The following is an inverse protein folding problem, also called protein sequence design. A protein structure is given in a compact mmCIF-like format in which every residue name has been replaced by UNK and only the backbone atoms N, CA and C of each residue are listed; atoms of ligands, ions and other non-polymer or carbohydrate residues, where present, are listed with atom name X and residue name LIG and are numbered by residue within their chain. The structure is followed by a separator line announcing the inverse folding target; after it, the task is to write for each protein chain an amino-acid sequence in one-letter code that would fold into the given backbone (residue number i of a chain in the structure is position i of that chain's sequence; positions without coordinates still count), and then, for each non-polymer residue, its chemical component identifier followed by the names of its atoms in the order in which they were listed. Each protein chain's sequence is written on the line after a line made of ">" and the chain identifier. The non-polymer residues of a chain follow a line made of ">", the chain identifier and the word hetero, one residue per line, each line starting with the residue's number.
data_IF_491039903871
#
_entry.id   IF_491039903871
#
_cell.length_a   1.000
_cell.length_b   1.000
_cell.length_c   1.000
_cell.angle_alpha   90.00
_cell.angle_beta   90.00
_cell.angle_gamma   90.00
#
_symmetry.space_group_name_H-M   'P 1'
#
loop_
_entity.id
_entity.type
_entity.pdbx_description
1 polymer ?
#
# COMPACT_ATOMS: atom_id res chain seq x y z
N UNK A 1 -11.95 -21.38 -21.73
CA UNK A 1 -11.70 -20.50 -23.68
C UNK A 1 -10.47 -21.68 -23.42
N UNK A 2 -10.13 -22.05 -24.84
CA UNK A 2 -9.82 -23.07 -25.44
C UNK A 2 -8.40 -22.21 -26.07
N UNK A 3 -7.19 -22.31 -25.18
CA UNK A 3 -5.93 -21.57 -25.47
C UNK A 3 -5.68 -22.08 -27.09
N UNK A 4 -5.63 -21.61 -28.39
CA UNK A 4 -5.11 -21.64 -29.19
C UNK A 4 -3.86 -21.41 -29.65
N UNK A 5 -2.70 -22.24 -29.83
CA UNK A 5 -1.23 -22.37 -30.06
C UNK A 5 -1.36 -22.21 -31.06
N UNK A 6 -0.66 -21.25 -31.89
CA UNK A 6 -0.60 -21.02 -33.36
C UNK A 6 0.97 -21.52 -33.38
N UNK A 7 1.23 -22.76 -34.13
CA UNK A 7 2.47 -23.28 -34.37
C UNK A 7 2.94 -22.35 -35.88
N UNK A 8 2.77 -21.43 -36.32
CA UNK A 8 3.22 -20.51 -37.29
C UNK A 8 4.38 -19.44 -36.88
N UNK A 9 4.41 -19.22 -35.11
CA UNK A 9 5.59 -18.46 -35.23
C UNK A 9 5.23 -16.58 -35.01
N UNK A 10 4.34 -16.38 -35.55
CA UNK A 10 3.39 -14.74 -35.80
C UNK A 10 3.59 -14.68 -34.45
N UNK A 11 4.07 -14.08 -33.32
CA UNK A 11 2.95 -13.56 -32.20
C UNK A 11 2.36 -12.60 -32.55
N UNK A 12 0.80 -12.05 -32.27
CA UNK A 12 -0.29 -11.17 -32.20
C UNK A 12 0.60 -9.74 -32.45
N UNK A 13 0.25 -8.94 -33.07
CA UNK A 13 1.33 -7.64 -32.74
C UNK A 13 0.67 -6.89 -31.27
N UNK A 14 1.96 -6.38 -30.50
CA UNK A 14 2.22 -5.91 -29.25
C UNK A 14 0.44 -5.10 -29.04
N UNK A 15 -0.24 -5.26 -27.80
CA UNK A 15 -1.31 -4.46 -27.73
C UNK A 15 -0.60 -3.01 -27.06
N UNK A 16 0.07 -3.21 -26.37
CA UNK A 16 0.69 -1.60 -26.06
C UNK A 16 2.32 -1.67 -26.17
N UNK A 17 2.33 -0.43 -26.78
CA UNK A 17 4.29 0.17 -26.50
C UNK A 17 4.93 -0.50 -25.44
N UNK A 18 4.24 0.10 -24.47
CA UNK A 18 5.29 -0.08 -22.98
C UNK A 18 4.40 -0.58 -21.74
N UNK A 19 5.19 -1.80 -21.21
CA UNK A 19 4.39 -1.95 -19.95
C UNK A 19 5.78 -0.78 -18.74
N UNK A 20 5.19 -0.60 -17.71
CA UNK A 20 4.95 0.28 -16.77
C UNK A 20 5.05 -0.66 -15.37
N UNK A 21 5.89 -1.14 -14.62
CA UNK A 21 6.01 -1.79 -13.50
C UNK A 21 5.64 -1.10 -12.26
N UNK A 22 5.62 -0.98 -11.52
CA UNK A 22 5.79 -0.83 -9.36
C UNK A 22 6.70 -2.05 -9.36
N UNK A 23 7.64 -2.31 -9.06
CA UNK A 23 8.42 -2.96 -8.88
C UNK A 23 9.27 -2.76 -7.82
N UNK A 24 9.13 -1.73 -6.65
CA UNK A 24 9.83 -1.47 -5.09
C UNK A 24 9.27 -3.11 -4.40
N UNK A 25 7.39 -2.98 -4.56
CA UNK A 25 7.18 -4.54 -3.85
C UNK A 25 7.88 -5.52 -4.25
N UNK A 26 8.83 -6.14 -5.05
CA UNK A 26 9.10 -7.21 -5.98
C UNK A 26 10.25 -7.18 -5.54
N UNK A 27 11.07 -6.30 -5.41
CA UNK A 27 12.36 -6.24 -4.83
C UNK A 27 12.63 -6.07 -3.03
N UNK A 28 11.81 -5.28 -2.32
CA UNK A 28 11.16 -5.76 -1.35
C UNK A 28 10.90 -7.29 -0.80
N UNK A 29 10.22 -7.75 -1.12
CA UNK A 29 9.55 -9.00 -1.18
C UNK A 29 11.16 -10.31 -1.63
N UNK A 30 11.48 -10.42 -2.67
CA UNK A 30 13.00 -10.77 -2.92
C UNK A 30 13.89 -10.25 -1.83
N UNK A 31 14.61 -9.21 -1.54
CA UNK A 31 15.39 -9.26 -0.35
C UNK A 31 15.29 -9.84 1.04
N UNK A 32 13.91 -9.69 1.46
CA UNK A 32 13.22 -10.60 2.61
C UNK A 32 12.78 -11.67 2.49
N UNK A 33 13.13 -12.17 1.55
CA UNK A 33 13.19 -13.49 1.20
C UNK A 33 14.47 -14.11 1.41
N UNK A 34 15.78 -13.10 1.67
CA UNK A 34 16.74 -13.91 1.57
C UNK A 34 17.07 -13.45 3.02
N UNK A 35 16.41 -13.32 3.89
CA UNK A 35 16.88 -13.06 5.61
C UNK A 35 15.87 -14.17 6.55
N UNK A 36 15.97 -14.22 7.17
CA UNK A 36 15.36 -14.93 8.69
C UNK A 36 14.92 -14.12 9.70
N UNK A 37 13.67 -13.69 9.96
CA UNK A 37 13.55 -12.76 11.36
C UNK A 37 13.34 -13.45 12.37
N UNK A 38 13.62 -12.87 13.43
CA UNK A 38 13.57 -13.87 14.56
C UNK A 38 13.28 -12.78 15.57
N UNK A 39 12.43 -13.15 17.03
CA UNK A 39 12.74 -12.78 18.21
C UNK A 39 13.82 -12.67 19.27
N UNK A 40 14.25 -12.17 19.99
CA UNK A 40 15.41 -12.21 21.32
C UNK A 40 14.43 -12.09 22.13
N UNK A 41 14.21 -12.77 23.56
CA UNK A 41 13.31 -12.25 24.32
C UNK A 41 13.93 -12.71 25.82
N UNK A 42 14.41 -11.52 26.47
CA UNK A 42 14.68 -10.93 27.65
C UNK A 42 14.09 -11.58 28.72
N UNK A 43 14.08 -12.51 29.84
CA UNK A 43 13.26 -12.31 31.33
C UNK A 43 14.06 -11.21 31.85
N UNK A 44 12.98 -9.93 32.41
CA UNK A 44 13.45 -9.35 32.76
C UNK A 44 14.44 -9.22 34.18
N UNK A 45 13.55 -10.05 35.47
CA UNK A 45 14.40 -10.50 36.73
C UNK A 45 15.38 -10.89 36.53
N UNK A 46 16.29 -12.30 35.47
CA UNK A 46 17.29 -12.74 35.59
C UNK A 46 18.19 -12.71 34.27
N UNK A 47 17.78 -11.56 33.37
CA UNK A 47 18.81 -11.17 32.11
C UNK A 47 18.81 -12.80 31.24
N UNK A 48 18.18 -13.46 31.26
CA UNK A 48 18.52 -15.16 30.78
C UNK A 48 17.49 -14.51 29.41
N UNK A 49 18.67 -15.20 27.93
CA UNK A 49 17.92 -14.68 26.88
C UNK A 49 17.69 -15.63 26.08
N UNK A 50 16.23 -15.89 25.50
CA UNK A 50 16.20 -16.83 24.35
C UNK A 50 15.64 -16.60 22.82
N UNK A 51 16.16 -17.24 22.03
CA UNK A 51 15.63 -16.93 20.81
C UNK A 51 13.81 -17.67 20.02
N UNK A 52 13.42 -16.92 19.63
CA UNK A 52 12.34 -17.50 18.94
C UNK A 52 12.13 -17.27 17.36
N UNK A 53 11.28 -17.96 16.46
CA UNK A 53 10.96 -17.80 15.28
C UNK A 53 9.77 -16.68 15.31
N UNK A 54 9.70 -15.91 15.73
CA UNK A 54 8.68 -14.99 16.13
C UNK A 54 8.10 -14.90 17.36
N UNK A 55 7.16 -13.89 17.60
CA UNK A 55 6.15 -13.42 18.89
C UNK A 55 4.58 -14.80 18.71
N UNK A 56 4.44 -15.65 17.76
CA UNK A 56 3.59 -16.67 18.03
C UNK A 56 4.13 -17.68 18.74
N UNK A 57 5.13 -18.03 18.22
CA UNK A 57 6.01 -19.28 18.88
C UNK A 57 6.16 -19.02 20.62
N UNK A 58 6.50 -17.80 20.81
CA UNK A 58 6.62 -17.01 22.15
C UNK A 58 5.70 -17.56 23.00
N UNK A 59 5.03 -16.19 22.45
CA UNK A 59 2.96 -16.22 23.32
C UNK A 59 2.61 -16.43 22.71
N UNK A 60 2.09 -17.01 21.48
CA UNK A 60 1.38 -17.05 20.85
C UNK A 60 0.28 -16.15 19.88
N UNK A 61 -0.85 -16.14 19.25
CA UNK A 61 -1.73 -15.07 18.96
C UNK A 61 -3.19 -15.57 19.07
N UNK A 62 -3.68 -14.23 18.74
CA UNK A 62 -4.97 -14.25 18.47
C UNK A 62 -5.87 -15.52 19.58
N UNK A 63 -6.82 -16.51 19.25
CA UNK A 63 -7.50 -17.26 19.66
C UNK A 63 -6.23 -18.04 20.40
N UNK A 64 -5.15 -18.70 20.15
CA UNK A 64 -4.08 -18.96 20.38
C UNK A 64 -3.06 -18.26 21.64
N UNK A 65 -3.54 -17.17 21.40
CA UNK A 65 -3.05 -16.34 23.25
C UNK A 65 -2.35 -17.10 24.43
N UNK A 66 -1.11 -16.79 24.96
CA UNK A 66 -1.27 -17.43 26.22
C UNK A 66 -0.75 -18.94 25.64
N UNK A 67 -0.82 -19.80 24.65
CA UNK A 67 -0.68 -20.98 24.19
C UNK A 67 0.94 -21.38 23.54
N UNK A 68 1.72 -20.19 23.48
CA UNK A 68 2.98 -20.32 22.99
C UNK A 68 3.89 -20.84 24.37
N UNK A 69 5.36 -20.61 24.27
CA UNK A 69 6.00 -21.21 25.20
C UNK A 69 6.13 -20.66 26.54
N UNK A 70 5.12 -19.37 26.54
CA UNK A 70 4.78 -18.97 27.99
C UNK A 70 3.68 -19.79 28.57
N UNK A 71 2.87 -20.32 27.60
CA UNK A 71 2.11 -21.20 28.36
C UNK A 71 2.28 -22.48 28.42
N UNK A 72 3.22 -23.23 27.83
CA UNK A 72 4.04 -24.30 28.52
C UNK A 72 4.92 -24.01 29.57
N UNK A 73 5.62 -22.92 29.59
CA UNK A 73 6.21 -23.00 31.10
C UNK A 73 4.98 -22.82 32.04
N UNK A 74 4.36 -21.83 32.38
CA UNK A 74 3.21 -21.79 33.04
C UNK A 74 2.29 -23.07 33.83
N UNK A 75 2.28 -24.20 32.69
CA UNK A 75 1.82 -25.56 33.28
C UNK A 75 2.57 -25.79 33.84
N UNK A 76 4.01 -26.05 33.68
CA UNK A 76 4.84 -26.63 34.52
C UNK A 76 5.29 -25.79 35.71
N UNK A 77 5.24 -24.05 35.73
CA UNK A 77 4.94 -23.12 36.87
C UNK A 77 3.86 -23.87 37.96
N UNK A 78 2.76 -24.44 37.35
CA UNK A 78 1.53 -24.81 38.15
C UNK A 78 1.87 -26.05 38.77
N UNK A 79 1.89 -27.14 38.48
CA UNK A 79 2.79 -28.25 38.92
C UNK A 79 3.69 -27.68 40.18
N UNK A 80 4.41 -26.95 40.35
CA UNK A 80 5.18 -26.76 40.81
C UNK A 80 5.11 -25.30 41.78
N UNK A 81 4.02 -24.88 41.99
CA UNK A 81 3.05 -24.13 42.83
C UNK A 81 4.05 -22.31 42.54
N UNK A 82 4.75 -22.18 41.60
CA UNK A 82 5.00 -21.13 41.10
C UNK A 82 4.12 -19.89 40.41
N UNK A 83 4.27 -19.02 40.40
CA UNK A 83 3.24 -17.98 39.99
C UNK A 83 3.65 -17.58 38.22
N UNK A 84 2.15 -17.31 37.45
CA UNK A 84 2.54 -17.51 36.11
C UNK A 84 3.35 -16.58 35.90
N UNK A 85 3.99 -16.84 34.80
CA UNK A 85 4.83 -16.18 33.67
C UNK A 85 3.68 -15.15 32.96
N UNK A 86 3.90 -13.58 32.52
CA UNK A 86 3.40 -12.73 31.87
C UNK A 86 4.39 -12.76 30.97
N UNK A 87 4.09 -11.97 29.82
CA UNK A 87 4.54 -11.22 28.28
C UNK A 87 5.21 -10.09 29.00
N UNK A 88 4.62 -9.26 30.01
CA UNK A 88 5.42 -8.11 30.85
C UNK A 88 6.64 -8.78 31.36
N UNK A 89 6.98 -9.84 31.78
CA UNK A 89 8.08 -10.06 32.63
C UNK A 89 9.24 -10.59 31.59
N UNK A 90 9.16 -10.22 30.30
CA UNK A 90 9.97 -10.28 29.00
C UNK A 90 10.46 -8.87 28.05
N UNK A 91 11.71 -8.47 27.96
CA UNK A 91 11.68 -7.96 26.94
C UNK A 91 12.01 -8.02 25.96
N UNK A 92 11.30 -8.15 24.06
CA UNK A 92 11.11 -8.81 23.09
C UNK A 92 12.35 -7.94 22.16
N UNK A 93 12.94 -7.66 21.97
CA UNK A 93 13.72 -7.49 20.69
C UNK A 93 13.74 -8.49 19.08
N UNK A 94 13.11 -7.30 18.34
CA UNK A 94 13.02 -8.08 16.77
C UNK A 94 14.67 -8.27 16.39
N UNK A 95 15.11 -9.24 15.62
CA UNK A 95 16.04 -9.32 14.76
C UNK A 95 16.19 -10.28 13.76
N UNK A 96 16.99 -9.96 12.53
CA UNK A 96 17.33 -10.87 11.74
C UNK A 96 18.72 -11.08 11.56
N UNK A 97 18.68 -12.66 10.46
CA UNK A 97 20.04 -12.93 10.06
C UNK A 97 19.19 -13.57 8.45
N UNK A 98 20.57 -13.37 7.74
CA UNK A 98 20.39 -14.06 6.36
C UNK A 98 20.67 -15.25 6.54
N UNK A 99 20.10 -16.10 5.41
CA UNK A 99 19.65 -17.32 5.16
C UNK A 99 21.08 -17.77 4.95
N UNK A 100 20.94 -19.21 4.76
CA UNK A 100 22.22 -19.75 3.84
C UNK A 100 21.58 -19.60 2.47
N UNK A 101 22.23 -19.66 1.49
CA UNK A 101 21.90 -19.48 -0.41
C UNK A 101 21.43 -21.12 -0.43
N UNK A 102 20.15 -20.43 -0.63
CA UNK A 102 19.60 -22.30 -1.35
C UNK A 102 20.01 -23.17 -2.29
N UNK A 103 21.24 -21.93 -3.18
CA UNK A 103 22.06 -22.56 -4.83
C UNK A 103 23.12 -22.45 -3.85
N UNK A 104 24.45 -24.07 -3.39
CA UNK A 104 25.85 -22.93 -3.41
C UNK A 104 26.78 -22.60 -4.26
N UNK A 105 26.48 -22.53 -5.19
CA UNK A 105 27.24 -21.91 -6.15
C UNK A 105 26.94 -20.50 -6.84
N UNK A 106 26.07 -19.78 -5.64
CA UNK A 106 25.96 -18.04 -5.63
C UNK A 106 25.78 -17.63 -4.62
N UNK A 107 25.86 -16.53 -4.32
CA UNK A 107 25.95 -15.48 -3.55
C UNK A 107 24.39 -15.01 -3.23
N UNK A 108 24.02 -14.67 -1.99
CA UNK A 108 22.64 -14.38 -2.13
C UNK A 108 21.94 -13.18 -3.25
N UNK A 109 22.98 -12.53 -3.25
CA UNK A 109 22.71 -11.20 -4.41
C UNK A 109 22.28 -11.91 -5.41
N UNK A 110 22.80 -13.05 -6.19
CA UNK A 110 22.81 -13.48 -7.68
C UNK A 110 21.59 -14.16 -7.30
N UNK A 111 21.19 -15.04 -6.43
CA UNK A 111 20.37 -16.17 -5.94
C UNK A 111 19.02 -15.04 -5.88
N UNK A 112 18.65 -13.63 -5.11
CA UNK A 112 17.91 -12.42 -5.41
C UNK A 112 17.67 -12.18 -6.47
N UNK A 113 18.74 -12.11 -7.50
CA UNK A 113 18.94 -11.25 -9.02
C UNK A 113 18.02 -12.64 -9.78
N UNK A 114 18.31 -13.75 -10.01
CA UNK A 114 17.50 -14.90 -10.50
C UNK A 114 16.25 -14.69 -10.05
N UNK A 115 15.63 -15.04 -8.59
CA UNK A 115 14.15 -14.47 -8.51
C UNK A 115 13.32 -13.77 -8.97
N UNK A 116 14.40 -12.33 -8.86
CA UNK A 116 13.66 -10.96 -10.07
C UNK A 116 13.56 -11.49 -11.41
N UNK A 117 14.70 -12.10 -11.89
CA UNK A 117 14.58 -12.23 -13.23
C UNK A 117 13.43 -13.16 -13.83
N UNK A 118 13.02 -13.99 -12.87
CA UNK A 118 11.41 -14.84 -12.48
C UNK A 118 10.20 -13.86 -13.33
N UNK A 119 10.55 -12.86 -11.97
CA UNK A 119 9.22 -11.99 -11.69
C UNK A 119 9.15 -11.11 -13.29
N UNK A 120 10.31 -10.42 -13.55
CA UNK A 120 10.52 -9.98 -14.62
C UNK A 120 9.93 -10.17 -16.23
N UNK A 121 10.02 -12.14 -16.63
CA UNK A 121 9.84 -12.76 -17.64
C UNK A 121 8.45 -13.30 -17.46
N UNK A 122 7.69 -12.97 -16.30
CA UNK A 122 6.39 -13.29 -15.88
C UNK A 122 5.63 -12.08 -16.29
N UNK A 123 5.94 -10.74 -16.07
CA UNK A 123 5.64 -9.22 -16.04
C UNK A 123 5.74 -9.01 -17.90
N UNK A 124 7.03 -9.63 -18.23
CA UNK A 124 7.33 -9.15 -19.60
C UNK A 124 5.78 -9.99 -20.61
N UNK A 125 5.85 -11.32 -19.94
CA UNK A 125 4.84 -12.30 -20.18
C UNK A 125 3.24 -11.77 -20.89
N UNK A 126 2.97 -11.50 -19.20
CA UNK A 126 1.84 -10.88 -19.32
C UNK A 126 1.25 -9.65 -20.15
N UNK A 127 1.92 -8.43 -19.80
CA UNK A 127 2.03 -7.31 -20.42
C UNK A 127 1.34 -7.32 -21.76
N UNK A 128 1.36 -8.09 -22.62
CA UNK A 128 1.01 -7.99 -24.39
C UNK A 128 2.11 -6.52 -24.94
N UNK A 129 3.00 -5.70 -24.29
CA UNK A 129 3.44 -4.87 -24.60
C UNK A 129 4.67 -5.40 -25.35
N UNK A 130 4.87 -4.30 -26.10
CA UNK A 130 6.44 -4.18 -27.34
C UNK A 130 7.65 -3.78 -26.13
N UNK A 131 7.47 -3.69 -25.23
CA UNK A 131 8.81 -3.16 -23.94
C UNK A 131 7.91 -2.99 -22.95
N UNK A 132 9.19 -2.77 -21.93
CA UNK A 132 8.43 -2.55 -20.56
C UNK A 132 9.41 -1.13 -19.96
N UNK A 133 9.42 -1.09 -18.83
CA UNK A 133 10.30 -0.16 -17.57
C UNK A 133 9.75 -0.73 -16.27
N UNK A 134 11.10 -0.80 -15.67
CA UNK A 134 10.65 -1.48 -13.90
C UNK A 134 11.22 -0.61 -13.14
N UNK A 135 9.69 0.03 -12.62
CA UNK A 135 10.12 1.38 -11.77
C UNK A 135 10.46 1.04 -10.56
N UNK A 136 11.21 1.76 -10.03
CA UNK A 136 11.47 1.57 -8.36
C UNK A 136 11.64 3.19 -7.94
N UNK A 137 11.64 3.01 -6.41
CA UNK A 137 11.32 4.54 -5.46
C UNK A 137 12.90 5.03 -5.69
N UNK A 138 12.90 6.65 -5.64
CA UNK A 138 14.09 6.93 -5.35
C UNK A 138 14.45 6.55 -3.62
N UNK A 139 15.60 7.43 -3.42
CA UNK A 139 16.17 7.11 -1.72
C UNK A 139 15.50 8.74 -1.08
N UNK A 140 15.21 9.33 -1.18
CA UNK A 140 14.71 10.86 -0.64
C UNK A 140 13.20 11.07 -0.18
N UNK A 141 12.87 11.36 0.95
CA UNK A 141 11.72 11.83 1.20
C UNK A 141 10.83 12.10 -0.06
N UNK A 142 9.52 12.10 0.15
CA UNK A 142 8.22 12.79 -0.70
C UNK A 142 7.40 13.29 0.00
N UNK A 143 6.89 14.09 -0.88
CA UNK A 143 6.19 15.53 -0.03
C UNK A 143 5.15 14.88 0.90
N UNK A 144 4.85 13.78 0.83
CA UNK A 144 3.52 13.43 1.77
C UNK A 144 3.95 13.30 3.23
N UNK A 145 5.71 13.36 3.32
CA UNK A 145 6.15 13.42 4.40
C UNK A 145 5.60 14.54 5.28
N UNK A 146 5.96 15.63 4.38
CA UNK A 146 5.29 17.20 4.97
C UNK A 146 3.65 17.44 5.20
N UNK A 147 2.82 16.91 4.58
CA UNK A 147 1.97 16.87 4.29
C UNK A 147 1.23 16.65 5.44
N UNK A 148 1.77 15.32 5.96
CA UNK A 148 0.95 14.36 7.08
C UNK A 148 1.01 15.02 8.38
N UNK A 149 -0.10 15.59 8.64
CA UNK A 149 -0.13 16.30 10.67
C UNK A 149 -0.92 15.52 11.29
N UNK A 150 -1.56 14.91 10.88
CA UNK A 150 -2.55 13.66 11.58
C UNK A 150 -1.68 12.67 12.33
N UNK A 151 -1.11 11.78 11.52
CA UNK A 151 -0.26 10.98 11.80
C UNK A 151 1.44 10.53 10.80
N UNK A 152 2.00 10.05 11.43
CA UNK A 152 3.15 10.19 10.38
C UNK A 152 3.50 9.37 10.06
N UNK A 153 3.34 10.08 8.70
CA UNK A 153 3.51 9.08 7.45
C UNK A 153 4.33 7.81 7.15
N UNK A 154 3.82 6.61 6.96
CA UNK A 154 4.71 5.81 6.56
C UNK A 154 5.61 5.30 8.54
N UNK A 155 5.08 5.80 9.39
CA UNK A 155 5.58 6.13 10.93
C UNK A 155 6.09 4.69 11.08
N UNK A 156 4.86 3.70 10.09
CA UNK A 156 5.00 2.05 11.70
C UNK A 156 5.79 1.38 10.74
N UNK A 157 6.45 1.73 9.49
CA UNK A 157 7.29 1.09 8.39
C UNK A 157 8.50 0.25 8.92
N UNK A 158 8.76 -0.59 9.00
CA UNK A 158 9.52 -1.96 9.36
C UNK A 158 11.02 -1.32 8.66
N UNK A 159 11.70 -1.93 9.56
CA UNK A 159 13.19 -1.24 8.83
C UNK A 159 13.58 -2.19 7.65
N UNK A 160 14.04 -1.40 6.15
CA UNK A 160 14.43 -2.42 5.27
C UNK A 160 14.94 -3.96 5.82
N UNK A 161 14.97 -5.19 4.59
CA UNK A 161 15.61 -5.68 5.04
C UNK A 161 17.38 -5.85 4.66
N UNK A 162 17.75 -6.47 5.04
CA UNK A 162 19.41 -6.49 5.50
C UNK A 162 20.09 -6.33 4.08
N UNK A 163 19.85 -6.96 2.97
CA UNK A 163 20.46 -7.06 1.39
C UNK A 163 19.54 -5.98 0.56
N UNK A 164 18.71 -5.31 0.98
CA UNK A 164 17.64 -4.49 0.43
C UNK A 164 18.65 -3.74 -0.79
N UNK A 165 19.60 -3.40 -0.26
CA UNK A 165 20.19 -1.81 -0.51
C UNK A 165 20.82 -2.36 -1.91
N UNK A 166 21.55 -3.50 -1.71
CA UNK A 166 22.62 -4.29 -2.23
C UNK A 166 22.21 -4.58 -3.46
N UNK A 167 20.61 -5.46 -3.26
CA UNK A 167 19.90 -6.05 -4.69
C UNK A 167 19.63 -5.39 -5.24
N UNK A 168 19.32 -3.75 -4.60
CA UNK A 168 18.38 -2.83 -5.51
C UNK A 168 19.88 -2.47 -6.25
N UNK A 169 21.14 -2.18 -6.10
CA UNK A 169 22.13 -1.66 -7.04
C UNK A 169 22.42 -2.89 -7.96
N UNK A 170 22.36 -4.03 -7.65
CA UNK A 170 22.45 -4.95 -8.40
C UNK A 170 21.28 -4.98 -9.36
N UNK A 171 20.33 -4.64 -8.74
CA UNK A 171 19.49 -5.09 -10.05
C UNK A 171 19.27 -4.09 -11.11
N UNK A 172 19.56 -2.50 -10.26
CA UNK A 172 19.61 -1.49 -11.52
C UNK A 172 20.92 -1.59 -12.39
N UNK A 173 22.16 -2.32 -11.64
CA UNK A 173 23.39 -2.04 -12.74
C UNK A 173 22.88 -3.39 -14.20
N UNK A 174 22.23 -4.71 -13.67
CA UNK A 174 22.09 -5.97 -14.56
C UNK A 174 20.70 -4.97 -15.65
N UNK A 175 19.53 -4.26 -14.82
CA UNK A 175 18.69 -3.62 -16.17
C UNK A 175 18.92 -2.37 -16.17
N UNK A 176 19.89 -2.26 -16.45
CA UNK A 176 20.44 -0.94 -16.78
C UNK A 176 19.25 0.06 -17.51
N UNK A 177 18.90 -0.47 -18.75
CA UNK A 177 18.55 0.10 -19.74
C UNK A 177 16.86 0.35 -19.60
N UNK A 178 16.51 -0.29 -18.80
CA UNK A 178 15.11 -0.78 -17.79
C UNK A 178 14.58 -0.06 -16.78
N UNK A 179 15.40 -0.06 -16.30
CA UNK A 179 14.96 0.48 -14.74
C UNK A 179 14.56 2.14 -14.97
N UNK A 180 13.67 2.64 -14.03
CA UNK A 180 13.19 3.95 -14.11
C UNK A 180 13.20 4.55 -12.54
N UNK A 181 14.06 5.01 -12.26
CA UNK A 181 14.01 5.56 -10.60
C UNK A 181 13.08 6.84 -10.70
N UNK A 182 12.26 6.74 -9.31
CA UNK A 182 11.20 7.60 -9.33
C UNK A 182 12.01 9.51 -8.87
N UNK A 183 11.43 10.10 -9.27
CA UNK A 183 11.73 11.47 -9.28
C UNK A 183 11.79 11.93 -7.49
N UNK A 184 13.22 13.00 -7.60
CA UNK A 184 13.02 13.47 -6.21
C UNK A 184 11.80 14.16 -5.89
N UNK A 185 11.18 13.90 -4.40
CA UNK A 185 10.04 14.15 -3.98
C UNK A 185 8.78 13.24 -4.55
N UNK A 186 9.20 12.05 -5.27
CA UNK A 186 7.35 11.62 -5.63
C UNK A 186 8.05 10.27 -5.15
N UNK A 187 7.24 9.13 -5.18
CA UNK A 187 7.05 8.28 -4.99
C UNK A 187 6.91 7.08 -6.49
N UNK A 188 6.97 5.97 -6.40
CA UNK A 188 7.03 5.54 -7.74
C UNK A 188 5.40 5.17 -8.34
N UNK A 189 4.61 5.10 -7.27
CA UNK A 189 3.31 5.32 -7.93
C UNK A 189 2.60 5.92 -8.29
N UNK A 190 3.01 7.27 -8.26
CA UNK A 190 3.11 8.39 -8.43
C UNK A 190 3.46 9.15 -9.67
N UNK A 191 4.99 8.05 -10.05
CA UNK A 191 5.56 8.10 -11.92
C UNK A 191 4.81 7.03 -12.12
N UNK A 192 4.22 6.18 -12.03
CA UNK A 192 3.06 5.63 -12.58
C UNK A 192 1.54 5.80 -13.06
N UNK A 193 1.72 6.76 -11.68
CA UNK A 193 0.08 7.46 -12.29
C UNK A 193 0.07 8.53 -13.13
N UNK A 194 1.08 9.02 -13.28
CA UNK A 194 1.32 10.36 -14.21
C UNK A 194 1.58 9.31 -15.62
N UNK A 195 2.17 8.80 -15.67
CA UNK A 195 2.54 8.10 -17.47
C UNK A 195 0.93 7.20 -17.12
N UNK A 196 0.36 6.22 -16.31
CA UNK A 196 -1.14 6.24 -16.51
C UNK A 196 -2.27 7.01 -17.05
N UNK A 197 -2.06 8.23 -16.34
CA UNK A 197 -3.05 9.18 -16.85
C UNK A 197 -2.57 10.01 -18.68
N UNK A 198 -1.53 10.02 -18.81
CA UNK A 198 -0.66 9.99 -19.98
C UNK A 198 -1.34 9.32 -21.09
N UNK A 199 -1.45 8.06 -20.90
CA UNK A 199 -2.05 6.26 -21.55
C UNK A 199 -3.65 7.37 -21.83
N UNK A 200 -4.65 7.40 -20.49
CA UNK A 200 -5.66 7.63 -20.64
C UNK A 200 -5.74 8.98 -21.63
N UNK A 201 -4.93 10.00 -21.36
CA UNK A 201 -5.37 11.04 -22.35
C UNK A 201 -5.35 10.85 -23.67
N UNK A 202 -4.47 9.61 -24.35
CA UNK A 202 -4.53 9.14 -25.31
C UNK A 202 -5.13 8.53 -25.62
N UNK A 203 -5.95 7.90 -24.99
CA UNK A 203 -6.79 6.94 -25.39
C UNK A 203 -8.42 7.79 -25.04
N UNK A 204 -8.48 9.00 -24.78
CA UNK A 204 -9.70 10.05 -24.54
C UNK A 204 -9.86 10.41 -26.12
N UNK A 205 -8.58 10.29 -27.00
CA UNK A 205 -8.27 10.97 -28.51
C UNK A 205 -8.28 9.84 -29.43
N UNK A 206 -7.71 8.79 -29.34
CA UNK A 206 -7.64 8.08 -30.47
C UNK A 206 -8.51 6.46 -30.19
N UNK A 207 -8.85 6.58 -29.16
CA UNK A 207 -9.86 4.94 -28.66
C UNK A 207 -8.72 3.88 -28.17
N UNK A 208 -7.59 4.07 -27.74
CA UNK A 208 -6.35 3.28 -27.60
C UNK A 208 -5.49 3.60 -26.51
N UNK A 209 -5.55 3.05 -25.61
CA UNK A 209 -4.64 2.88 -24.63
C UNK A 209 -3.16 2.55 -25.30
N UNK A 210 -1.52 3.74 -24.69
CA UNK A 210 -0.61 3.24 -24.92
C UNK A 210 0.14 2.34 -24.04
N UNK A 211 -0.19 2.47 -23.03
CA UNK A 211 0.97 1.55 -21.81
C UNK A 211 0.05 0.61 -21.28
N UNK A 212 0.53 -0.53 -20.54
CA UNK A 212 -0.33 -1.15 -19.45
C UNK A 212 0.49 -1.29 -17.96
N UNK A 213 -0.26 -1.07 -17.38
CA UNK A 213 0.41 -1.01 -15.74
C UNK A 213 0.36 -2.14 -14.93
N UNK A 214 1.51 -2.56 -14.55
CA UNK A 214 1.69 -3.78 -13.79
C UNK A 214 1.99 -3.74 -12.23
N UNK A 215 1.18 -3.64 -11.50
CA UNK A 215 1.66 -3.66 -9.87
C UNK A 215 0.68 -4.72 -8.66
N UNK A 216 0.92 -4.06 -7.92
CA UNK A 216 -0.05 -4.75 -6.53
C UNK A 216 -0.97 -3.57 -5.68
N UNK A 217 -0.51 -2.75 -5.60
CA UNK A 217 -0.44 -1.89 -4.75
C UNK A 217 -1.91 -1.33 -5.01
N UNK A 218 -2.78 -0.88 -4.05
CA UNK A 218 -4.08 -0.43 -4.53
C UNK A 218 -4.56 0.63 -4.37
N UNK A 219 -3.44 1.62 -4.26
CA UNK A 219 -3.68 3.44 -4.63
C UNK A 219 -3.49 3.32 -5.93
N UNK A 220 -3.17 2.39 -6.79
CA UNK A 220 -2.80 2.58 -8.30
C UNK A 220 -4.13 2.31 -8.78
N UNK A 221 -5.17 1.60 -8.03
CA UNK A 221 -6.56 1.60 -8.96
C UNK A 221 -7.57 2.69 -8.98
N UNK A 222 -6.72 4.09 -8.63
CA UNK A 222 -7.55 5.48 -9.07
C UNK A 222 -7.08 5.52 -10.32
N UNK A 223 -5.96 4.72 -11.18
CA UNK A 223 -5.45 5.42 -12.37
C UNK A 223 -6.46 4.62 -13.49
N UNK A 224 -6.86 5.61 -14.65
CA UNK A 224 -7.88 4.76 -15.30
C UNK A 224 -6.91 4.21 -16.41
N UNK A 225 -6.08 3.30 -16.66
CA UNK A 225 -5.58 2.77 -17.82
C UNK A 225 -5.10 1.31 -17.29
N UNK A 226 -5.35 0.33 -18.56
CA UNK A 226 -4.95 -1.06 -18.36
C UNK A 226 -4.04 -1.40 -17.30
N UNK A 227 -4.42 -2.28 -16.66
CA UNK A 227 -3.84 -2.66 -15.58
C UNK A 227 -3.83 -4.59 -15.45
N UNK A 228 -2.73 -5.10 -14.42
CA UNK A 228 -2.54 -6.38 -14.16
C UNK A 228 -1.97 -6.14 -12.76
N UNK A 229 -2.10 -7.26 -11.96
CA UNK A 229 -1.49 -7.49 -10.74
C UNK A 229 -0.68 -8.73 -11.04
N UNK A 230 0.65 -8.33 -10.68
CA UNK A 230 1.66 -9.52 -11.21
C UNK A 230 1.79 -10.39 -10.28
N UNK A 231 0.95 -10.20 -8.97
CA UNK A 231 0.89 -11.61 -8.21
C UNK A 231 -0.52 -12.59 -8.22
N UNK A 232 -1.29 -12.33 -9.33
CA UNK A 232 -2.78 -12.62 -9.91
C UNK A 232 -2.27 -12.51 -11.23
N UNK A 233 -1.56 -12.94 -12.49
CA UNK A 233 -0.97 -13.21 -13.73
C UNK A 233 -2.38 -13.78 -14.19
N UNK A 234 -3.25 -14.61 -13.47
CA UNK A 234 -4.34 -15.71 -13.72
C UNK A 234 -5.58 -14.52 -14.34
N UNK A 235 -5.87 -13.97 -13.41
CA UNK A 235 -7.00 -12.60 -13.57
C UNK A 235 -6.88 -11.95 -14.86
N UNK A 236 -5.67 -11.48 -15.63
CA UNK A 236 -5.46 -10.93 -16.70
C UNK A 236 -5.31 -9.67 -16.43
N UNK A 237 -5.56 -8.77 -17.71
CA UNK A 237 -5.77 -7.15 -17.84
C UNK A 237 -6.84 -6.49 -17.77
N UNK A 238 -7.02 -6.27 -16.56
CA UNK A 238 -8.28 -5.18 -16.37
C UNK A 238 -8.32 -3.61 -17.10
N UNK A 239 -9.16 -3.27 -17.31
CA UNK A 239 -9.59 -1.78 -18.47
C UNK A 239 -10.90 -1.05 -17.45
N UNK A 240 -9.97 -0.29 -16.22
CA UNK A 240 -10.74 0.38 -15.06
C UNK A 240 -11.03 1.55 -15.81
N UNK A 241 -12.34 1.80 -15.89
CA UNK A 241 -13.09 3.06 -16.32
C UNK A 241 -13.25 4.20 -15.01
N UNK A 242 -13.14 5.95 -15.64
CA UNK A 242 -13.44 6.70 -14.57
C UNK A 242 -14.03 6.55 -13.15
N UNK A 243 -15.27 6.21 -13.22
CA UNK A 243 -16.27 5.66 -12.18
C UNK A 243 -15.28 4.80 -11.44
N UNK A 244 -15.03 3.68 -11.58
CA UNK A 244 -14.59 2.80 -10.62
C UNK A 244 -13.03 3.63 -10.16
N UNK A 245 -12.26 4.42 -10.80
CA UNK A 245 -10.99 5.03 -10.70
C UNK A 245 -11.42 5.74 -9.18
N UNK A 246 -12.43 6.52 -9.20
CA UNK A 246 -13.39 7.39 -8.40
C UNK A 246 -13.54 6.73 -7.18
N UNK A 247 -14.23 5.84 -7.27
CA UNK A 247 -14.48 5.01 -6.38
C UNK A 247 -13.54 4.46 -5.38
N UNK A 248 -12.54 3.79 -5.58
CA UNK A 248 -11.55 3.34 -5.45
C UNK A 248 -10.84 4.66 -4.67
N UNK A 249 -10.70 5.90 -5.53
CA UNK A 249 -9.97 6.88 -4.65
C UNK A 249 -11.23 6.95 -2.90
N UNK A 250 -12.27 7.46 -3.37
CA UNK A 250 -13.37 7.59 -2.22
C UNK A 250 -13.28 6.60 -1.28
N UNK A 251 -13.20 5.52 -1.58
CA UNK A 251 -13.11 4.16 -0.54
C UNK A 251 -11.99 4.86 0.77
N UNK A 252 -11.04 5.15 -0.24
CA UNK A 252 -9.12 5.11 0.19
C UNK A 252 -9.85 6.35 1.43
N UNK A 253 -10.28 7.58 0.48
CA UNK A 253 -10.42 8.46 1.52
C UNK A 253 -11.29 8.49 2.75
N UNK A 254 -12.27 7.71 2.66
CA UNK A 254 -13.01 7.29 3.77
C UNK A 254 -12.22 6.30 4.64
N UNK A 255 -11.73 4.96 4.21
CA UNK A 255 -11.25 4.30 5.06
C UNK A 255 -9.50 4.29 5.68
N UNK A 256 -9.16 5.55 5.25
CA UNK A 256 -7.62 5.71 4.86
C UNK A 256 -6.75 4.22 4.55
N UNK A 257 -5.45 4.17 4.94
CA UNK A 257 -4.42 3.15 4.75
C UNK A 257 -3.74 2.82 6.12
N UNK A 258 -4.65 2.59 7.32
CA UNK A 258 -3.62 2.53 8.95
C UNK A 258 -2.13 1.49 8.71
N UNK A 259 -2.20 0.09 7.82
CA UNK A 259 -1.35 -0.78 8.07
C UNK A 259 -0.41 -0.58 7.29
N UNK A 260 -0.38 0.31 6.08
CA UNK A 260 0.70 0.43 5.47
C UNK A 260 1.45 1.50 5.34
N UNK A 261 0.53 2.83 5.04
CA UNK A 261 1.41 4.48 5.16
C UNK A 261 0.62 5.32 6.19
N UNK A 262 -0.19 3.98 7.27
CA UNK A 262 -0.09 5.08 8.48
C UNK A 262 -1.23 6.29 7.85
N UNK A 263 -2.29 6.34 7.29
CA UNK A 263 -2.97 7.29 7.09
C UNK A 263 -4.74 7.25 7.53
N UNK A 264 -5.37 7.83 8.36
CA UNK A 264 -5.94 7.37 8.97
C UNK A 264 -7.70 7.55 8.30
N UNK A 265 -7.52 8.20 7.44
CA UNK A 265 -8.71 8.47 6.35
C UNK A 265 -9.78 8.97 7.80
N UNK A 266 -11.40 8.77 7.94
CA UNK A 266 -12.34 9.01 8.69
C UNK A 266 -12.49 7.96 9.97
N UNK A 267 -12.15 8.69 10.60
CA UNK A 267 -12.31 7.53 12.21
C UNK A 267 -13.39 6.87 12.42
N UNK A 268 -14.42 7.17 11.99
CA UNK A 268 -16.11 6.70 12.40
C UNK A 268 -16.63 7.40 11.50
N UNK A 269 -18.03 7.19 11.61
CA UNK A 269 -19.04 7.70 10.96
C UNK A 269 -20.02 8.41 11.77
N UNK A 270 -20.55 9.60 11.89
CA UNK A 270 -21.51 10.17 12.81
C UNK A 270 -22.71 9.72 12.89
N UNK A 271 -23.65 9.92 14.04
CA UNK A 271 -24.77 9.16 14.54
C UNK A 271 -26.02 9.62 13.23
N UNK A 272 -26.17 10.56 12.56
CA UNK A 272 -27.57 11.26 12.00
C UNK A 272 -26.75 10.91 10.37
N UNK A 273 -25.63 10.58 9.86
CA UNK A 273 -25.10 9.98 8.92
C UNK A 273 -25.50 8.57 9.21
N UNK A 274 -25.16 8.24 10.21
CA UNK A 274 -25.65 6.07 9.99
C UNK A 274 -26.88 6.00 9.56
N UNK A 275 -27.71 7.06 10.55
CA UNK A 275 -29.04 6.67 10.42
C UNK A 275 -29.61 6.96 8.91
N UNK A 276 -29.34 8.32 8.32
CA UNK A 276 -29.72 8.48 6.96
C UNK A 276 -29.51 7.69 6.63
N UNK A 277 -28.21 6.85 6.14
CA UNK A 277 -28.06 5.51 5.16
C UNK A 277 -28.04 4.15 5.80
N UNK A 278 -28.72 4.26 6.75
CA UNK A 278 -29.01 3.25 7.37
C UNK A 278 -27.85 2.11 7.83
N UNK A 279 -26.95 2.80 8.09
CA UNK A 279 -25.20 1.96 8.32
C UNK A 279 -25.43 0.93 9.30
N UNK A 280 -26.16 0.85 10.14
CA UNK A 280 -26.74 0.48 11.46
C UNK A 280 -25.72 1.38 12.46
N UNK A 281 -25.32 1.09 13.80
CA UNK A 281 -24.43 1.83 14.74
C UNK A 281 -23.71 2.49 14.27
N UNK A 282 -22.77 3.62 14.79
CA UNK A 282 -21.92 4.46 14.63
C UNK A 282 -20.51 3.35 14.49
N UNK A 283 -19.43 3.15 13.71
CA UNK A 283 -18.59 2.44 13.61
C UNK A 283 -17.20 2.69 12.66
N UNK A 284 -16.15 2.32 13.10
CA UNK A 284 -14.67 2.56 12.66
C UNK A 284 -15.11 2.51 10.96
N UNK A 285 -14.53 3.20 10.33
CA UNK A 285 -14.52 2.84 8.77
C UNK A 285 -13.28 1.93 8.58
N UNK A 286 -13.61 0.77 7.63
CA UNK A 286 -12.77 -0.07 7.34
C UNK A 286 -13.40 -0.26 5.84
N UNK A 287 -12.33 -0.86 4.37
CA UNK A 287 -12.87 -0.89 3.29
C UNK A 287 -13.93 -1.30 3.09
N UNK A 288 -14.72 -2.47 3.86
CA UNK A 288 -16.34 -3.18 4.27
C UNK A 288 -17.52 -1.45 4.25
N UNK A 289 -17.25 -1.01 5.04
CA UNK A 289 -18.08 0.00 5.87
C UNK A 289 -18.06 1.51 4.51
N UNK A 290 -16.56 1.26 4.12
CA UNK A 290 -16.42 2.58 2.63
C UNK A 290 -17.01 2.15 1.80
N UNK A 291 -17.24 0.76 1.70
CA UNK A 291 -17.99 0.56 0.25
C UNK A 291 -19.56 0.54 0.59
N UNK A 292 -20.24 0.00 1.18
CA UNK A 292 -21.37 0.27 1.92
C UNK A 292 -21.67 1.83 1.38
N UNK A 293 -21.06 2.57 2.63
CA UNK A 293 -21.23 3.83 2.33
C UNK A 293 -21.21 4.91 1.05
N UNK A 294 -20.44 4.14 0.18
CA UNK A 294 -20.74 4.25 -1.68
C UNK A 294 -21.92 3.58 -2.66
N UNK A 295 -22.16 2.56 -1.88
CA UNK A 295 -22.66 1.26 -2.55
C UNK A 295 -24.26 2.06 -3.60
N UNK A 296 -24.99 3.12 -3.11
CA UNK A 296 -25.95 3.63 -4.18
C UNK A 296 -25.60 4.91 -4.96
N UNK A 297 -23.96 5.15 -5.46
CA UNK A 297 -23.26 6.11 -5.75
C UNK A 297 -23.25 5.71 -7.15
N UNK A 298 -24.13 6.61 -8.35
CA UNK A 298 -23.78 5.99 -9.64
C UNK A 298 -22.41 7.10 -10.27
N UNK A 299 -22.46 7.88 -9.70
CA UNK A 299 -21.63 8.85 -10.11
C UNK A 299 -20.21 9.38 -9.52
N UNK A 300 -19.20 9.59 -10.02
CA UNK A 300 -17.77 10.42 -9.21
C UNK A 300 -18.84 11.62 -8.43
N UNK A 301 -19.29 12.43 -8.50
CA UNK A 301 -20.15 13.43 -8.21
C UNK A 301 -20.64 12.78 -6.97
N UNK A 302 -21.65 11.95 -7.03
CA UNK A 302 -22.24 11.70 -6.05
C UNK A 302 -21.80 11.18 -4.80
N UNK A 303 -20.26 10.38 -5.17
CA UNK A 303 -19.16 9.48 -4.38
C UNK A 303 -18.42 10.53 -3.94
N UNK A 304 -18.18 11.46 -4.02
CA UNK A 304 -18.01 12.23 -3.71
C UNK A 304 -18.49 13.56 -2.58
N UNK A 305 -19.59 13.89 -2.96
CA UNK A 305 -20.73 14.50 -2.19
C UNK A 305 -21.28 13.83 -0.89
N UNK A 306 -21.18 11.95 -1.11
CA UNK A 306 -21.54 11.29 0.08
C UNK A 306 -19.87 11.28 0.79
N UNK A 307 -18.60 11.32 0.65
CA UNK A 307 -17.48 11.85 1.29
C UNK A 307 -17.28 12.81 1.82
N UNK A 308 -17.81 13.91 1.29
CA UNK A 308 -18.06 15.37 1.97
C UNK A 308 -19.27 15.07 3.10
N UNK A 309 -20.51 14.50 2.80
CA UNK A 309 -21.16 14.34 4.29
C UNK A 309 -20.96 13.57 5.17
N UNK A 310 -20.46 12.62 5.00
CA UNK A 310 -19.22 11.40 6.00
C UNK A 310 -18.43 12.27 6.94
N UNK A 311 -18.01 13.37 6.09
CA UNK A 311 -16.70 13.87 7.15
C UNK A 311 -17.19 15.10 7.88
N UNK A 312 -18.03 15.67 7.18
CA UNK A 312 -19.19 16.88 7.82
C UNK A 312 -19.77 16.12 9.23
N UNK A 313 -20.79 14.63 9.06
CA UNK A 313 -20.83 13.99 9.92
C UNK A 313 -20.47 13.06 10.91
N UNK A 314 -19.28 13.25 10.86
CA UNK A 314 -17.94 13.03 11.89
C UNK A 314 -17.32 13.83 12.59
N UNK A 315 -17.25 15.06 12.06
CA UNK A 315 -16.51 16.35 12.52
C UNK A 315 -17.06 17.67 12.62
N UNK A 316 -18.30 17.49 12.29
CA UNK A 316 -18.90 18.83 12.54
C UNK A 316 -18.46 19.79 11.39
N UNK A 317 -19.66 20.72 11.92
CA UNK A 317 -19.70 22.01 10.38
C UNK A 317 -18.10 23.16 10.94
N UNK A 318 -18.67 23.25 12.60
CA UNK A 318 -17.40 24.12 13.01
C UNK A 318 -16.21 23.71 13.51
N UNK A 319 -15.43 24.58 13.66
CA UNK A 319 -14.03 24.70 13.63
C UNK A 319 -13.72 23.92 15.09
N UNK A 320 -12.32 23.03 15.20
CA UNK A 320 -12.10 22.03 16.37
C UNK A 320 -10.66 22.24 16.53
N UNK A 321 -10.07 22.12 17.76
CA UNK A 321 -8.97 22.37 18.48
C UNK A 321 -8.30 20.73 18.02
N UNK A 322 -7.50 20.82 17.08
CA UNK A 322 -6.42 19.73 16.33
C UNK A 322 -5.03 20.03 17.22
N UNK A 323 -4.80 18.78 17.49
CA UNK A 323 -3.41 18.21 17.65
C UNK A 323 -2.48 17.34 17.02
N UNK A 324 -1.70 18.08 16.47
CA UNK A 324 -0.87 17.45 15.03
C UNK A 324 -0.27 16.27 15.99
N UNK A 325 0.55 15.18 14.81
CA UNK A 325 1.48 14.33 15.92
C UNK A 325 3.06 14.98 15.86
N UNK A 326 2.81 15.88 15.51
CA UNK A 326 4.52 16.90 15.90
C UNK A 326 4.00 17.48 17.06
N UNK A 327 3.21 17.90 18.02
CA UNK A 327 2.61 18.50 18.67
C UNK A 327 2.07 19.91 18.23
N UNK A 328 1.89 20.26 17.20
CA UNK A 328 1.34 21.26 17.14
C UNK A 328 0.03 21.65 17.30
N UNK A 329 -0.59 22.54 17.94
CA UNK A 329 -1.64 23.09 17.99
C UNK A 329 -2.30 24.34 17.33
N UNK A 330 -3.45 23.59 16.91
CA UNK A 330 -4.42 24.41 15.35
C UNK A 330 -5.69 24.35 15.46
N UNK A 331 -6.48 25.56 15.00
CA UNK A 331 -8.07 25.27 14.36
C UNK A 331 -8.31 24.43 12.96
N UNK A 332 -8.68 23.58 13.32
CA UNK A 332 -9.15 22.59 11.75
C UNK A 332 -10.94 22.33 11.55
N UNK A 333 -11.07 22.46 10.63
CA UNK A 333 -12.48 21.45 10.35
C UNK A 333 -12.45 20.66 9.61
N UNK A 334 -13.74 20.14 9.38
CA UNK A 334 -13.83 18.91 8.70
C UNK A 334 -13.06 18.60 7.37
N UNK A 335 -13.20 19.80 6.43
CA UNK A 335 -12.33 19.82 5.26
C UNK A 335 -11.11 19.89 5.15
N UNK A 336 -10.47 20.24 6.87
CA UNK A 336 -8.86 20.56 6.36
C UNK A 336 -8.63 18.96 6.69
N UNK A 337 -9.14 18.02 7.43
CA UNK A 337 -9.05 16.62 7.60
C UNK A 337 -8.94 15.85 6.19
N UNK A 338 -9.97 16.15 5.48
CA UNK A 338 -10.53 15.99 4.51
C UNK A 338 -9.00 16.15 3.11
N UNK A 339 -8.91 17.11 3.15
CA UNK A 339 -8.19 17.51 2.22
C UNK A 339 -6.60 16.45 2.46
N UNK A 340 -6.33 16.87 3.95
CA UNK A 340 -5.02 16.03 4.21
C UNK A 340 -5.45 14.36 4.11
N UNK A 341 -5.91 13.62 4.64
CA UNK A 341 -6.40 12.29 3.85
C UNK A 341 -5.98 12.12 2.61
N UNK A 342 -6.95 13.07 1.79
CA UNK A 342 -6.90 13.19 -0.02
C UNK A 342 -5.51 13.27 -0.26
N UNK A 343 -4.84 14.18 0.12
CA UNK A 343 -3.57 14.79 -0.46
C UNK A 343 -2.04 13.36 -0.47
N UNK A 344 -2.41 13.10 1.01
CA UNK A 344 -1.51 11.85 1.04
C UNK A 344 -2.29 10.46 0.35
N UNK A 345 -3.08 10.37 -0.06
CA UNK A 345 -3.45 9.46 -0.88
C UNK A 345 -3.96 9.60 -2.49
N UNK A 346 -3.29 10.55 -2.58
CA UNK A 346 -3.74 10.89 -4.24
C UNK A 346 -2.61 10.40 -4.98
N UNK A 347 -2.49 9.98 -6.23
CA UNK A 347 -2.06 9.83 -6.85
C UNK A 347 -1.96 10.90 -8.22
N UNK A 348 -0.89 11.15 -8.57
CA UNK A 348 -0.05 12.34 -9.04
C UNK A 348 -0.61 12.11 -10.77
N UNK A 349 -1.28 13.03 -10.86
CA UNK A 349 -1.68 13.09 -12.80
C UNK A 349 -0.16 13.38 -13.87
N UNK A 350 -0.19 14.67 -12.76
CA UNK A 350 1.47 15.46 -13.51
C UNK A 350 2.29 15.89 -12.20
N UNK A 351 3.44 16.37 -12.87
CA UNK A 351 4.92 15.98 -12.01
C UNK A 351 4.42 17.56 -11.34
N UNK A 352 3.35 18.84 -12.18
CA UNK A 352 3.19 20.17 -11.74
C UNK A 352 2.45 19.69 -10.15
N UNK A 353 1.38 18.44 -10.04
CA UNK A 353 0.81 18.27 -8.80
C UNK A 353 1.23 17.80 -7.27
N UNK A 354 2.82 17.50 -7.67
CA UNK A 354 3.89 17.08 -6.26
C UNK A 354 3.30 18.00 -5.40
N UNK A 355 2.70 17.49 -4.39
CA UNK A 355 2.37 18.48 -2.76
C UNK A 355 1.30 19.47 -2.98
N UNK A 356 0.85 19.41 -4.41
CA UNK A 356 -0.29 20.87 -4.65
C UNK A 356 -1.19 20.42 -4.85
N UNK A 357 -1.72 19.50 -4.85
CA UNK A 357 -3.40 18.53 -5.22
C UNK A 357 -4.10 18.97 -3.94
N UNK A 358 -5.09 19.49 -4.33
CA UNK A 358 -6.26 20.55 -3.34
C UNK A 358 -7.45 19.73 -3.63
N UNK A 359 -8.60 18.90 -3.06
CA UNK A 359 -9.63 17.85 -3.34
C UNK A 359 -10.66 19.20 -3.93
N UNK A 360 -10.56 20.45 -3.37
CA UNK A 360 -11.60 21.37 -3.72
C UNK A 360 -11.71 21.74 -5.27
N UNK A 361 -10.34 22.14 -5.56
CA UNK A 361 -10.00 21.83 -7.44
C UNK A 361 -11.40 20.98 -7.74
N UNK A 362 -11.41 19.37 -7.23
CA UNK A 362 -12.00 18.24 -7.77
C UNK A 362 -13.75 18.77 -7.92
N UNK A 363 -14.25 19.47 -6.50
CA UNK A 363 -15.31 19.74 -5.87
C UNK A 363 -16.04 21.11 -7.19
N UNK A 364 -15.09 21.99 -7.27
CA UNK A 364 -15.78 23.08 -8.62
C UNK A 364 -15.29 22.53 -9.46
N UNK A 365 -14.48 21.40 -10.15
CA UNK A 365 -14.74 21.31 -11.47
C UNK A 365 -16.26 20.15 -11.36
N UNK A 366 -16.54 19.52 -10.50
CA UNK A 366 -17.91 18.27 -10.62
C UNK A 366 -18.82 19.20 -10.15
N UNK A 367 -18.87 20.86 -10.57
CA UNK A 367 -19.70 21.70 -9.35
C UNK A 367 -20.14 21.29 -8.33
N UNK A 368 -19.82 20.97 -7.20
CA UNK A 368 -20.31 20.17 -5.76
C UNK A 368 -19.86 21.41 -4.78
N UNK A 369 -20.64 21.79 -4.32
CA UNK A 369 -21.45 23.08 -3.28
C UNK A 369 -21.53 21.92 -1.95
N UNK A 370 -20.35 22.59 -0.66
CA UNK A 370 -20.19 22.22 0.24
C UNK A 370 -20.59 23.08 1.54
N UNK A 371 -21.16 24.44 1.08
CA UNK A 371 -20.92 25.36 1.76
C UNK A 371 -22.27 25.30 3.72
#
# INVERSE_FOLDING_TARGET
>A
MTFNWNPSGDSDPPEFEMCYTDFDTVLFRCAKSLQKDYIIVTHNASGKTKEFDGVSKFYGLGKAKNKGWIGEQNVIREEKGLPPLSVDDFTIETASRLIECPDPNLSLIEYGLQQLDFKVGAIKKTSRAADYRLGIGGLLPNFRYDAAHILPYKGERKAKPLLFLELRDAFITKYKSKVQIARDGLEQDDEISIIGWESYKHFLKTGKHKYVLAYVDKDLNSVPCPSFNYDKIEEGITYPDINECARAFCIQTLCGDKSTDNIQGLPNIGVEFAKKYELGKPKGIGKATAIEILKDCATPKEMYERVIEAYKGYYGVEPFTFTSHRGEVSERTWLDMLRENAILLYMCRTYEEAGKYDIEQTFKRMKIYYE
#
